data_IF_848437773848
#
_entry.id   IF_848437773848
#
_cell.length_a   1.000
_cell.length_b   1.000
_cell.length_c   1.000
_cell.angle_alpha   90.00
_cell.angle_beta   90.00
_cell.angle_gamma   90.00
#
_symmetry.space_group_name_H-M   'P 1'
#
loop_
_entity.id
_entity.type
_entity.pdbx_description
1 polymer ?
#
# COMPACT_ATOMS: atom_id res chain seq x y z
N UNK A 1 -1.14 45.80 9.96
CA UNK A 1 -1.46 44.45 10.85
C UNK A 1 -1.09 44.09 12.14
N UNK A 2 -2.06 43.70 12.74
CA UNK A 2 -1.98 43.36 14.21
C UNK A 2 -0.54 41.88 14.37
N UNK A 3 0.13 42.32 15.35
CA UNK A 3 1.39 41.45 15.95
C UNK A 3 0.12 40.00 16.75
N UNK A 4 0.57 39.20 15.95
CA UNK A 4 0.02 37.89 16.93
C UNK A 4 0.99 36.74 17.97
N UNK A 5 0.67 37.24 19.04
CA UNK A 5 1.37 36.50 20.13
C UNK A 5 1.23 35.03 20.40
N UNK A 6 2.19 34.18 19.57
CA UNK A 6 1.95 33.16 19.70
C UNK A 6 2.41 31.83 21.27
N UNK A 7 2.70 33.01 21.98
CA UNK A 7 2.95 31.85 23.74
C UNK A 7 1.88 32.30 24.13
N UNK A 8 0.90 33.37 23.64
CA UNK A 8 -0.31 33.39 24.39
C UNK A 8 -1.24 32.52 23.84
N UNK A 9 -1.27 32.59 22.65
CA UNK A 9 -2.44 31.32 22.06
C UNK A 9 -2.14 29.85 22.70
N UNK A 10 -0.61 29.94 22.49
CA UNK A 10 -0.41 28.33 23.56
C UNK A 10 -0.22 28.28 25.16
N UNK A 11 -0.51 29.59 25.30
CA UNK A 11 -0.55 30.02 26.87
C UNK A 11 0.40 29.02 27.91
N UNK A 12 2.00 29.63 26.97
CA UNK A 12 2.73 29.05 28.02
C UNK A 12 3.24 30.65 27.97
N UNK A 13 4.64 30.94 28.95
CA UNK A 13 5.57 31.70 29.27
C UNK A 13 6.65 31.83 27.66
N UNK A 14 7.09 33.12 27.49
CA UNK A 14 8.60 33.34 26.59
C UNK A 14 9.52 32.58 26.94
N UNK A 15 9.69 32.00 28.20
CA UNK A 15 11.17 31.31 28.29
C UNK A 15 10.65 29.67 28.81
N UNK A 16 9.33 29.53 27.69
CA UNK A 16 8.82 28.19 27.89
C UNK A 16 10.35 26.91 27.49
N UNK A 17 10.11 26.11 27.87
CA UNK A 17 11.03 25.01 26.81
C UNK A 17 10.57 24.25 26.21
N UNK A 18 10.79 23.85 25.22
CA UNK A 18 10.62 22.90 23.89
C UNK A 18 9.02 21.47 24.46
N UNK A 19 9.35 21.21 25.29
CA UNK A 19 8.85 20.22 26.24
C UNK A 19 7.71 20.58 26.23
N UNK A 20 7.77 22.15 27.17
CA UNK A 20 6.34 22.85 27.74
C UNK A 20 5.61 23.44 26.50
N UNK A 21 6.28 23.74 25.67
CA UNK A 21 5.48 23.97 24.24
C UNK A 21 4.82 22.89 23.87
N UNK A 22 5.46 21.50 23.30
CA UNK A 22 5.21 20.82 23.06
C UNK A 22 3.65 19.84 23.46
N UNK A 23 3.55 20.21 24.95
CA UNK A 23 2.84 19.70 26.05
C UNK A 23 1.17 20.66 25.85
N UNK A 24 1.48 21.88 25.83
CA UNK A 24 0.59 22.76 25.56
C UNK A 24 -0.07 22.37 24.84
N UNK A 25 0.62 22.61 23.40
CA UNK A 25 0.10 22.26 22.33
C UNK A 25 -0.92 20.98 22.07
N UNK A 26 -0.59 19.81 22.57
CA UNK A 26 -1.09 18.60 22.23
C UNK A 26 -2.31 18.69 23.26
N UNK A 27 -2.75 19.80 24.57
CA UNK A 27 -3.87 19.76 25.29
C UNK A 27 -4.97 20.56 24.24
N UNK A 28 -4.18 22.10 23.53
CA UNK A 28 -5.19 22.45 22.82
C UNK A 28 -5.43 22.11 21.49
N UNK A 29 -4.83 20.98 20.99
CA UNK A 29 -5.18 21.24 19.80
C UNK A 29 -6.20 19.83 19.91
N UNK A 30 -6.38 18.74 20.99
CA UNK A 30 -6.93 17.64 21.40
C UNK A 30 -8.38 18.68 22.08
N UNK A 31 -8.41 19.51 22.47
CA UNK A 31 -9.31 20.65 23.05
C UNK A 31 -10.24 21.34 21.97
N UNK A 32 -9.58 21.97 21.02
CA UNK A 32 -10.01 22.03 19.27
C UNK A 32 -9.78 21.56 18.23
N UNK A 33 -10.04 20.19 18.88
CA UNK A 33 -10.08 19.02 17.25
C UNK A 33 -11.62 19.15 16.22
N UNK A 34 -11.20 19.04 15.45
CA UNK A 34 -12.57 19.41 14.30
C UNK A 34 -13.90 18.29 14.82
N UNK A 35 -13.00 17.12 15.05
CA UNK A 35 -14.17 15.47 15.60
C UNK A 35 -14.95 16.14 16.36
N UNK A 36 -14.25 16.31 17.57
CA UNK A 36 -14.93 16.49 19.15
C UNK A 36 -15.15 18.27 19.05
N UNK A 37 -15.60 18.99 17.91
CA UNK A 37 -16.06 20.47 18.26
C UNK A 37 -16.92 20.65 16.56
N UNK A 38 -17.38 20.02 16.34
CA UNK A 38 -18.44 19.90 14.86
C UNK A 38 -19.25 21.08 14.52
N UNK A 39 -19.78 21.52 15.67
CA UNK A 39 -20.97 22.56 16.17
C UNK A 39 -20.34 23.88 16.62
N UNK A 40 -19.04 23.78 16.59
CA UNK A 40 -18.46 25.15 17.22
C UNK A 40 -18.05 25.54 16.41
N UNK A 41 -18.41 26.42 15.20
CA UNK A 41 -17.06 27.12 14.02
C UNK A 41 -15.61 28.13 14.38
N UNK A 42 -16.31 28.41 15.98
CA UNK A 42 -15.02 28.98 16.58
C UNK A 42 -13.54 28.46 16.79
N UNK A 43 -13.82 26.89 16.98
CA UNK A 43 -12.89 25.51 17.27
C UNK A 43 -11.83 25.86 16.11
N UNK A 44 -12.32 25.73 14.59
CA UNK A 44 -11.61 25.82 13.62
C UNK A 44 -10.03 26.31 13.41
N UNK A 45 -11.17 27.92 13.85
CA UNK A 45 -9.79 28.89 13.72
C UNK A 45 -9.11 29.03 14.47
N UNK A 46 -9.57 28.69 16.00
CA UNK A 46 -8.71 28.76 17.66
C UNK A 46 -7.64 27.54 16.92
N UNK A 47 -8.41 26.20 16.19
CA UNK A 47 -7.36 25.44 16.01
C UNK A 47 -6.10 25.33 15.33
N UNK A 48 -6.52 26.52 13.93
CA UNK A 48 -5.50 26.41 12.84
C UNK A 48 -4.19 27.64 13.70
N UNK A 49 -4.92 28.41 14.86
CA UNK A 49 -3.50 29.43 15.37
C UNK A 49 -2.96 28.51 16.33
N UNK A 50 -3.58 27.39 17.00
CA UNK A 50 -2.39 26.75 17.88
C UNK A 50 -1.75 25.92 16.65
N UNK A 51 -2.14 25.50 15.47
CA UNK A 51 -0.91 24.87 14.67
C UNK A 51 0.07 25.62 14.13
N UNK A 52 -0.32 27.25 13.79
CA UNK A 52 0.26 28.07 13.62
C UNK A 52 1.46 28.27 14.53
N UNK A 53 0.80 28.61 15.63
CA UNK A 53 1.60 29.10 17.26
C UNK A 53 2.99 27.56 17.44
N UNK A 54 2.40 26.19 17.28
CA UNK A 54 3.34 25.32 17.44
C UNK A 54 4.31 25.22 15.74
N UNK A 55 4.20 25.48 14.75
CA UNK A 55 4.82 24.88 13.87
C UNK A 55 5.99 26.33 14.07
N UNK A 56 5.72 27.51 14.55
CA UNK A 56 7.26 28.79 14.84
C UNK A 56 7.50 28.33 15.84
N UNK A 57 7.23 27.79 17.06
CA UNK A 57 7.61 27.89 18.56
C UNK A 57 8.59 26.46 18.49
N UNK A 58 8.07 25.78 17.96
CA UNK A 58 8.28 24.09 18.45
C UNK A 58 9.94 24.29 17.53
N UNK A 59 10.35 25.10 16.88
CA UNK A 59 11.27 25.01 15.64
C UNK A 59 12.19 25.95 16.52
N UNK A 60 13.61 25.92 16.79
CA UNK A 60 14.53 26.71 17.54
C UNK A 60 14.71 28.08 16.89
N UNK A 61 14.71 27.45 15.30
CA UNK A 61 15.27 28.68 14.83
C UNK A 61 14.09 29.08 14.11
N UNK A 62 12.89 29.04 13.59
CA UNK A 62 11.67 29.97 13.41
C UNK A 62 11.43 30.49 14.28
N UNK A 63 11.55 30.03 16.02
CA UNK A 63 10.87 30.16 17.09
C UNK A 63 12.50 31.31 17.53
N UNK A 64 13.23 31.50 17.07
CA UNK A 64 14.24 32.51 17.36
C UNK A 64 14.02 33.95 16.63
N UNK A 65 13.61 33.69 15.24
CA UNK A 65 12.87 34.69 14.21
C UNK A 65 12.08 35.05 14.69
N UNK A 66 10.61 34.48 15.06
CA UNK A 66 9.87 35.09 15.95
C UNK A 66 9.95 35.97 17.13
N UNK A 67 10.46 35.67 17.85
CA UNK A 67 11.58 36.78 19.28
C UNK A 67 12.08 37.65 18.38
N UNK A 68 12.94 37.58 17.71
CA UNK A 68 13.43 39.11 16.85
C UNK A 68 12.74 40.11 16.52
N UNK A 69 11.73 39.26 15.66
CA UNK A 69 10.62 39.82 14.71
C UNK A 69 9.60 40.88 16.05
N UNK A 70 9.10 40.08 17.12
CA UNK A 70 8.80 40.78 18.16
C UNK A 70 9.24 41.83 18.72
N UNK A 71 10.14 41.90 19.15
CA UNK A 71 10.85 42.65 20.01
C UNK A 71 11.10 43.97 18.81
N UNK A 72 11.29 43.76 17.18
CA UNK A 72 11.45 44.89 16.35
C UNK A 72 9.79 45.63 16.51
N UNK A 73 9.07 44.86 16.52
CA UNK A 73 7.58 45.10 16.59
C UNK A 73 7.37 46.35 17.19
N UNK A 74 7.91 46.43 18.55
CA UNK A 74 7.60 46.80 19.68
C UNK A 74 8.18 48.67 19.65
N UNK A 75 9.12 48.69 18.54
CA UNK A 75 9.88 49.30 18.52
C UNK A 75 9.70 50.04 16.85
N UNK A 76 8.22 49.73 15.93
CA UNK A 76 8.10 49.81 14.56
C UNK A 76 8.30 51.29 14.19
N UNK A 77 8.09 52.75 15.19
CA UNK A 77 8.06 53.90 14.53
C UNK A 77 9.64 54.49 14.98
N UNK A 78 10.20 53.73 15.47
CA UNK A 78 11.83 54.17 15.14
C UNK A 78 12.77 53.09 13.80
N UNK A 79 12.41 52.25 13.39
CA UNK A 79 12.53 51.16 12.18
C UNK A 79 12.19 51.57 10.80
N UNK A 80 11.16 52.46 11.39
CA UNK A 80 10.43 53.12 9.35
C UNK A 80 11.93 54.08 8.66
N UNK A 81 12.09 54.75 9.66
CA UNK A 81 13.55 55.51 9.03
C UNK A 81 14.46 54.52 9.06
N UNK A 82 14.84 53.77 9.96
CA UNK A 82 16.42 53.15 9.56
C UNK A 82 15.86 51.82 8.02
N UNK A 83 14.74 51.04 7.54
CA UNK A 83 14.58 50.68 6.44
C UNK A 83 14.60 51.02 5.33
N UNK A 84 14.37 52.46 5.05
CA UNK A 84 14.62 53.51 4.49
C UNK A 84 15.65 53.52 3.84
N UNK A 85 16.67 54.01 4.84
CA UNK A 85 18.02 54.10 4.82
C UNK A 85 18.71 52.81 4.11
N UNK A 86 18.34 51.75 4.60
CA UNK A 86 18.61 50.66 4.86
C UNK A 86 18.40 49.83 2.93
N UNK A 87 17.16 50.42 2.44
CA UNK A 87 17.05 49.31 1.06
C UNK A 87 17.77 50.12 0.09
N UNK A 88 18.05 51.09 0.46
CA UNK A 88 19.10 52.53 -0.64
C UNK A 88 19.94 51.96 -0.42
N UNK A 89 20.89 51.10 0.18
CA UNK A 89 22.69 51.15 0.94
C UNK A 89 22.06 49.23 -0.27
N UNK A 90 21.33 48.47 -0.31
CA UNK A 90 21.22 47.40 -0.67
C UNK A 90 21.12 47.19 -2.41
N UNK A 91 21.11 47.92 -3.07
CA UNK A 91 21.17 48.52 -4.61
C UNK A 91 22.71 48.16 -5.03
N UNK A 92 23.78 47.77 -4.02
CA UNK A 92 24.88 47.98 -4.72
C UNK A 92 25.93 46.27 -4.30
N UNK A 93 25.23 45.39 -3.18
CA UNK A 93 25.71 44.26 -3.38
C UNK A 93 25.22 43.27 -3.21
N UNK A 94 25.51 41.79 -3.92
CA UNK A 94 25.11 40.72 -3.97
C UNK A 94 25.56 39.87 -2.85
N UNK A 95 24.75 39.39 -1.74
CA UNK A 95 25.44 38.75 -1.02
C UNK A 95 24.49 37.68 -0.35
N UNK A 96 25.20 36.34 -0.59
CA UNK A 96 25.16 34.55 -0.89
C UNK A 96 24.27 34.65 0.53
N UNK A 97 23.04 34.34 1.03
CA UNK A 97 22.16 34.08 2.04
C UNK A 97 22.01 32.06 2.15
N UNK A 98 23.04 31.97 2.88
CA UNK A 98 23.02 29.91 3.05
C UNK A 98 22.09 29.29 3.63
N UNK A 99 21.17 29.20 3.47
CA UNK A 99 19.28 28.29 3.51
C UNK A 99 20.03 26.55 3.81
N UNK A 100 19.61 26.45 4.52
CA UNK A 100 19.44 25.12 5.51
C UNK A 100 18.20 24.32 5.38
N UNK A 101 18.04 23.46 4.38
CA UNK A 101 16.58 22.82 4.35
C UNK A 101 17.34 21.66 5.02
N UNK A 102 15.91 21.67 6.69
CA UNK A 102 15.78 20.48 7.42
C UNK A 102 14.46 19.91 6.89
N UNK A 103 14.60 18.79 6.53
CA UNK A 103 14.07 17.96 5.73
C UNK A 103 13.68 17.13 6.93
N UNK A 104 12.44 17.30 7.79
CA UNK A 104 11.40 16.34 8.94
C UNK A 104 10.04 16.26 8.61
N UNK A 105 10.07 14.79 7.49
CA UNK A 105 9.22 14.20 7.24
C UNK A 105 8.03 13.38 7.84
N UNK A 106 7.78 13.74 8.73
CA UNK A 106 7.13 13.37 9.60
C UNK A 106 5.43 13.53 10.52
N UNK A 107 4.86 14.27 9.82
CA UNK A 107 4.05 15.32 10.43
C UNK A 107 3.00 15.73 9.14
N UNK A 108 2.96 15.20 8.19
CA UNK A 108 1.89 15.51 7.14
C UNK A 108 0.97 14.45 6.47
N UNK A 109 0.78 13.81 7.40
CA UNK A 109 -0.14 12.58 7.27
C UNK A 109 -1.30 12.63 7.69
N UNK A 110 -1.82 13.96 8.23
CA UNK A 110 -3.06 14.31 8.95
C UNK A 110 -3.91 15.44 7.96
N UNK A 111 -3.47 15.98 7.04
CA UNK A 111 -3.75 17.57 6.83
C UNK A 111 -3.69 17.77 5.17
N UNK A 112 -3.47 16.75 4.67
CA UNK A 112 -3.68 16.75 2.73
C UNK A 112 -4.86 16.88 2.36
N UNK A 113 -5.50 18.32 2.22
CA UNK A 113 -7.11 17.87 1.86
C UNK A 113 -7.30 19.30 2.50
N UNK A 114 -6.99 20.08 0.69
CA UNK A 114 -7.41 21.91 0.65
C UNK A 114 -6.53 22.75 0.42
N UNK A 115 -6.22 23.23 -0.35
CA UNK A 115 -5.87 24.80 -0.77
C UNK A 115 -5.17 25.47 0.47
N UNK A 116 -3.82 26.12 0.00
CA UNK A 116 -2.73 26.61 0.21
C UNK A 116 -3.18 27.69 1.26
N UNK A 117 -4.35 27.73 2.03
CA UNK A 117 -4.75 28.61 2.50
C UNK A 117 -5.13 29.07 4.16
N UNK A 118 -4.62 28.65 5.23
CA UNK A 118 -4.86 27.87 6.18
C UNK A 118 -4.12 28.84 7.58
N UNK A 119 -3.25 29.56 7.01
CA UNK A 119 -2.30 30.14 7.85
C UNK A 119 -2.50 32.07 7.55
N UNK A 120 -2.00 32.47 9.18
CA UNK A 120 -2.24 34.07 8.99
C UNK A 120 -1.77 34.61 8.29
N UNK A 121 -2.12 35.73 7.58
CA UNK A 121 -1.47 36.86 7.00
C UNK A 121 0.21 37.18 7.45
N UNK A 122 -0.16 36.85 8.38
CA UNK A 122 0.93 37.51 9.47
C UNK A 122 2.39 36.10 9.21
N UNK A 123 2.05 34.92 9.39
CA UNK A 123 2.71 34.07 9.42
C UNK A 123 3.22 34.07 7.80
N UNK A 124 2.67 33.99 6.88
CA UNK A 124 2.96 34.56 5.52
C UNK A 124 4.26 35.58 5.43
N UNK A 125 3.79 36.86 5.91
CA UNK A 125 4.84 37.43 5.88
C UNK A 125 5.70 37.17 6.38
N UNK A 126 5.83 36.69 7.54
CA UNK A 126 7.32 36.12 8.27
C UNK A 126 8.48 35.14 8.34
N UNK A 127 7.32 34.22 7.10
CA UNK A 127 7.55 32.86 6.72
C UNK A 127 7.79 32.72 5.34
N UNK A 128 6.55 32.95 4.72
CA UNK A 128 6.03 32.79 3.34
C UNK A 128 6.88 33.93 1.86
N UNK A 129 8.01 34.30 2.92
CA UNK A 129 9.00 35.29 1.40
C UNK A 129 9.88 34.47 0.90
N UNK A 130 9.69 32.99 0.89
CA UNK A 130 10.39 32.13 -0.01
C UNK A 130 9.76 31.58 -1.40
N UNK A 131 8.31 32.05 -1.39
CA UNK A 131 7.65 31.14 -2.51
C UNK A 131 7.56 32.02 -3.90
N UNK A 132 8.44 33.51 -3.90
CA UNK A 132 8.28 34.59 -5.12
C UNK A 132 9.71 34.79 -5.66
N UNK A 133 10.70 33.91 -5.68
CA UNK A 133 11.70 34.69 -6.31
C UNK A 133 12.74 33.50 -7.23
N UNK A 134 12.47 33.79 -8.26
CA UNK A 134 12.96 32.84 -9.87
C UNK A 134 14.53 31.95 -9.50
N UNK A 135 14.25 31.06 -8.52
CA UNK A 135 15.83 30.54 -8.87
C UNK A 135 14.90 29.08 -8.30
N UNK A 136 15.29 28.33 -9.44
CA UNK A 136 15.10 26.96 -9.36
C UNK A 136 15.77 26.28 -8.45
N UNK A 137 14.71 26.02 -7.42
CA UNK A 137 14.96 24.85 -6.58
C UNK A 137 14.56 24.02 -7.12
N UNK A 138 15.18 22.85 -7.50
CA UNK A 138 15.46 21.62 -7.74
C UNK A 138 14.76 20.69 -6.27
N UNK A 139 13.74 20.87 -6.35
CA UNK A 139 12.86 19.64 -5.58
C UNK A 139 12.97 18.72 -6.04
N UNK A 140 14.00 17.70 -5.22
CA UNK A 140 14.22 16.36 -5.21
C UNK A 140 12.42 15.71 -5.15
N UNK A 141 12.14 15.72 -6.58
CA UNK A 141 11.00 15.26 -6.83
C UNK A 141 10.82 13.28 -6.78
N UNK A 142 10.44 12.71 -5.74
CA UNK A 142 10.70 11.25 -5.67
C UNK A 142 9.96 10.68 -7.25
N UNK A 143 10.50 9.27 -8.14
CA UNK A 143 10.32 9.24 -8.77
C UNK A 143 8.21 8.58 -8.70
N UNK A 144 7.92 8.11 -9.77
CA UNK A 144 6.57 7.47 -10.10
C UNK A 144 6.44 6.18 -9.26
N UNK A 145 5.98 5.74 -9.04
CA UNK A 145 5.67 4.12 -8.37
C UNK A 145 5.29 3.54 -10.24
N UNK A 146 5.47 2.05 -10.28
CA UNK A 146 5.08 1.98 -11.89
C UNK A 146 3.88 0.74 -11.29
N UNK A 147 3.19 0.81 -11.74
CA UNK A 147 2.01 -0.68 -11.49
C UNK A 147 2.19 -1.84 -12.19
N UNK A 148 2.63 -2.81 -12.75
CA UNK A 148 2.26 -4.39 -13.50
C UNK A 148 2.04 -5.15 -12.80
N UNK A 149 1.31 -6.30 -14.03
CA UNK A 149 0.97 -7.06 -13.76
C UNK A 149 1.51 -8.18 -14.47
N UNK A 150 1.48 -9.55 -13.97
CA UNK A 150 2.56 -10.69 -13.76
C UNK A 150 1.47 -11.93 -14.13
N UNK A 151 1.48 -12.10 -14.98
CA UNK A 151 0.45 -14.06 -15.28
C UNK A 151 0.87 -14.81 -15.33
N UNK A 152 0.70 -15.62 -14.22
CA UNK A 152 1.48 -16.81 -13.96
C UNK A 152 0.11 -18.28 -14.41
N UNK A 153 1.04 -19.20 -15.04
CA UNK A 153 0.35 -20.82 -15.06
C UNK A 153 0.10 -21.25 -13.49
N UNK A 154 -0.99 -21.56 -13.40
CA UNK A 154 -1.11 -22.39 -12.51
C UNK A 154 0.64 -23.57 -11.39
N UNK A 155 0.96 -24.17 -12.51
CA UNK A 155 2.38 -25.20 -12.45
C UNK A 155 3.47 -23.82 -11.81
N UNK A 156 3.06 -22.40 -12.37
CA UNK A 156 4.52 -21.51 -11.89
C UNK A 156 4.00 -21.22 -10.62
N UNK A 157 2.80 -20.80 -10.25
CA UNK A 157 2.20 -20.46 -9.10
C UNK A 157 3.09 -21.55 -7.96
N UNK A 158 2.41 -22.55 -8.45
CA UNK A 158 3.06 -24.29 -7.76
C UNK A 158 4.24 -24.54 -6.93
N UNK A 159 5.51 -24.05 -8.16
CA UNK A 159 6.74 -23.34 -7.43
C UNK A 159 7.58 -22.41 -7.13
N UNK A 160 8.27 -22.56 -6.43
CA UNK A 160 9.01 -21.09 -6.35
C UNK A 160 10.75 -21.46 -7.34
N UNK A 161 10.08 -19.95 -8.04
CA UNK A 161 11.21 -19.90 -9.69
C UNK A 161 11.80 -18.44 -9.39
N UNK A 162 12.61 -18.30 -9.89
CA UNK A 162 13.02 -16.96 -10.66
C UNK A 162 12.59 -16.60 -11.86
N UNK A 163 11.85 -15.55 -12.05
CA UNK A 163 11.32 -14.49 -13.02
C UNK A 163 12.30 -13.61 -13.37
N UNK A 164 12.49 -13.34 -14.74
CA UNK A 164 13.19 -12.29 -15.44
C UNK A 164 12.25 -11.10 -15.62
N UNK A 165 11.79 -10.23 -15.37
CA UNK A 165 10.90 -9.11 -17.04
C UNK A 165 11.57 -7.71 -16.71
N UNK A 166 11.18 -7.14 -17.67
CA UNK A 166 12.37 -5.59 -17.98
C UNK A 166 11.11 -4.23 -17.78
N UNK A 167 12.12 -3.43 -16.94
CA UNK A 167 11.49 -2.29 -16.18
C UNK A 167 12.05 -1.48 -16.68
N UNK A 168 11.82 -0.33 -17.24
CA UNK A 168 12.62 1.10 -17.73
C UNK A 168 13.22 0.85 -18.75
N UNK A 169 13.91 -0.88 -19.05
CA UNK A 169 14.82 -1.02 -20.04
C UNK A 169 15.98 -1.95 -19.15
N UNK A 170 15.83 -2.31 -17.66
CA UNK A 170 16.89 -2.77 -16.64
C UNK A 170 15.64 -4.30 -16.60
N UNK A 171 16.63 -5.57 -16.81
CA UNK A 171 16.11 -6.53 -16.95
C UNK A 171 16.48 -7.10 -15.10
N UNK A 172 15.25 -6.87 -14.53
CA UNK A 172 15.01 -7.30 -13.01
C UNK A 172 14.53 -8.71 -13.01
N UNK A 173 15.21 -9.51 -12.07
CA UNK A 173 15.33 -10.92 -11.63
C UNK A 173 14.87 -10.83 -10.37
N UNK A 174 13.33 -11.68 -10.50
CA UNK A 174 12.52 -11.65 -9.04
C UNK A 174 12.68 -12.99 -8.77
N UNK A 175 12.18 -13.64 -6.90
CA UNK A 175 11.78 -15.29 -6.74
C UNK A 175 10.61 -14.80 -6.53
N UNK A 176 9.48 -15.78 -7.43
CA UNK A 176 8.45 -15.90 -7.09
C UNK A 176 7.87 -17.27 -6.27
N UNK A 177 7.59 -16.81 -5.00
CA UNK A 177 7.60 -17.91 -4.01
C UNK A 177 6.49 -18.88 -4.50
N UNK A 178 6.45 -20.01 -4.13
CA UNK A 178 5.30 -20.96 -3.88
C UNK A 178 4.00 -20.64 -3.29
N UNK A 179 2.74 -21.03 -3.72
CA UNK A 179 1.65 -20.39 -3.26
C UNK A 179 1.08 -19.39 -3.35
N UNK A 180 1.81 -18.01 -4.09
CA UNK A 180 1.53 -17.27 -4.49
C UNK A 180 -0.37 -17.03 -4.55
N UNK A 181 -1.22 -16.11 -4.04
CA UNK A 181 -2.32 -15.87 -4.61
C UNK A 181 -2.80 -14.97 -5.86
N UNK A 182 -3.82 -15.20 -6.05
CA UNK A 182 -4.04 -14.35 -7.57
C UNK A 182 -4.75 -13.22 -6.81
N UNK A 183 -4.49 -12.19 -7.11
CA UNK A 183 -4.29 -10.45 -6.55
C UNK A 183 -3.47 -9.99 -6.16
N UNK A 184 -2.49 -11.44 -5.38
CA UNK A 184 -1.42 -10.62 -4.52
C UNK A 184 -0.49 -10.07 -5.35
N UNK A 185 -0.11 -8.60 -4.81
CA UNK A 185 0.83 -7.77 -4.66
C UNK A 185 2.34 -7.95 -4.02
N UNK A 186 3.22 -7.79 -5.09
CA UNK A 186 5.01 -7.43 -3.94
C UNK A 186 5.29 -6.00 -4.79
N UNK A 187 6.24 -5.73 -3.86
CA UNK A 187 6.27 -4.29 -3.39
C UNK A 187 8.39 -4.12 -4.27
N UNK A 188 8.74 -3.61 -5.00
CA UNK A 188 10.14 -3.65 -5.29
C UNK A 188 10.79 -2.45 -5.59
N UNK A 189 11.25 -2.01 -4.10
CA UNK A 189 11.58 -0.73 -3.86
C UNK A 189 12.71 -0.22 -4.62
N UNK A 190 12.46 0.74 -5.08
CA UNK A 190 13.40 1.95 -6.08
C UNK A 190 13.39 1.45 -7.25
N UNK A 191 12.45 0.33 -8.02
CA UNK A 191 12.83 0.00 -9.11
C UNK A 191 11.99 1.05 -10.02
N UNK A 192 11.10 1.76 -9.71
CA UNK A 192 10.15 2.65 -10.57
C UNK A 192 10.92 3.40 -11.23
N UNK A 193 9.77 4.98 -11.36
CA UNK A 193 10.62 6.10 -12.55
C UNK A 193 11.65 6.63 -11.81
N UNK A 194 12.67 6.99 -12.37
CA UNK A 194 13.97 7.97 -12.23
C UNK A 194 13.57 9.23 -11.76
N UNK A 195 13.75 9.68 -10.30
CA UNK A 195 13.99 10.84 -9.58
C UNK A 195 14.48 11.58 -11.12
N UNK A 196 13.66 12.75 -11.13
CA UNK A 196 14.75 14.25 -11.51
C UNK A 196 15.52 14.45 -10.90
N UNK A 197 16.56 14.80 -10.41
CA UNK A 197 17.16 15.98 -10.04
C UNK A 197 18.38 15.18 -8.81
N UNK A 198 18.60 14.10 -8.95
CA UNK A 198 19.14 12.97 -7.77
C UNK A 198 18.14 12.88 -6.98
N UNK A 199 16.85 12.85 -6.34
CA UNK A 199 15.73 12.04 -5.57
C UNK A 199 15.71 10.43 -5.89
N UNK A 200 15.04 10.08 -4.53
CA UNK A 200 14.69 8.70 -4.79
C UNK A 200 14.06 8.15 -6.14
N UNK A 201 14.14 7.50 -6.49
CA UNK A 201 13.36 6.43 -7.85
C UNK A 201 11.66 5.87 -7.23
N UNK A 202 10.80 6.23 -7.68
CA UNK A 202 9.53 5.34 -7.20
C UNK A 202 9.96 4.07 -7.09
N UNK A 203 8.81 3.13 -6.52
CA UNK A 203 8.73 1.91 -6.73
C UNK A 203 7.89 1.07 -7.69
N UNK A 204 8.10 -0.70 -7.72
CA UNK A 204 6.93 -0.82 -8.58
C UNK A 204 6.74 -2.26 -7.62
N UNK A 205 5.00 -1.92 -7.87
CA UNK A 205 3.95 -2.79 -7.65
C UNK A 205 3.74 -3.46 -8.73
N UNK A 206 4.17 -5.18 -8.75
CA UNK A 206 3.94 -6.36 -9.41
C UNK A 206 2.54 -7.14 -8.77
N UNK A 207 1.21 -7.22 -9.24
CA UNK A 207 0.20 -7.82 -9.43
C UNK A 207 0.23 -9.48 -9.96
N UNK A 208 0.08 -10.59 -9.13
CA UNK A 208 0.23 -11.61 -9.96
C UNK A 208 -1.54 -12.02 -10.12
N UNK A 209 -1.19 -12.51 -11.60
CA UNK A 209 -2.42 -12.71 -12.13
C UNK A 209 -2.43 -14.43 -12.34
N UNK A 210 -3.10 -15.54 -11.43
CA UNK A 210 -3.05 -17.07 -12.01
C UNK A 210 -4.15 -17.22 -13.42
N UNK A 211 -3.57 -17.78 -13.89
CA UNK A 211 -3.84 -18.22 -15.31
C UNK A 211 -4.94 -18.98 -14.94
N UNK A 212 -6.08 -19.56 -15.14
CA UNK A 212 -7.11 -20.56 -15.40
C UNK A 212 -6.57 -22.15 -15.32
N UNK A 213 -6.85 -22.96 -14.80
CA UNK A 213 -6.53 -24.32 -15.35
C UNK A 213 -7.52 -24.93 -15.82
N UNK A 214 -7.29 -25.73 -16.51
CA UNK A 214 -8.27 -26.36 -17.07
C UNK A 214 -8.57 -28.07 -16.40
N UNK A 215 -7.79 -28.32 -15.75
CA UNK A 215 -7.73 -29.64 -15.07
C UNK A 215 -7.85 -29.58 -13.68
N UNK A 216 -7.27 -28.41 -13.04
CA UNK A 216 -7.50 -27.88 -11.30
C UNK A 216 -8.31 -26.87 -11.17
N UNK A 217 -9.37 -26.86 -10.21
CA UNK A 217 -9.71 -25.35 -9.87
C UNK A 217 -9.16 -24.93 -8.27
N UNK A 218 -8.14 -23.73 -7.99
CA UNK A 218 -7.95 -24.05 -6.66
C UNK A 218 -8.36 -22.86 -6.17
N UNK A 219 -8.99 -23.11 -4.93
CA UNK A 219 -9.59 -22.53 -3.60
C UNK A 219 -8.78 -22.84 -2.12
N UNK A 220 -8.05 -21.09 -2.33
CA UNK A 220 -7.32 -21.11 -1.27
C UNK A 220 -6.03 -22.13 -1.11
N UNK A 221 -5.45 -23.05 -0.24
CA UNK A 221 -4.62 -23.76 -0.54
C UNK A 221 -4.99 -25.21 -1.30
N UNK A 222 -6.30 -25.43 -1.29
CA UNK A 222 -7.15 -26.82 -1.82
C UNK A 222 -6.97 -26.64 -3.37
N UNK A 223 -6.74 -27.75 -3.72
CA UNK A 223 -7.11 -27.90 -5.10
C UNK A 223 -8.47 -29.22 -5.31
N UNK A 224 -9.35 -28.83 -6.94
CA UNK A 224 -10.60 -29.46 -6.97
C UNK A 224 -10.39 -29.98 -8.85
N UNK A 225 -10.88 -30.98 -8.55
CA UNK A 225 -10.54 -31.74 -10.08
C UNK A 225 -11.08 -32.65 -10.16
N UNK A 226 -11.58 -33.24 -11.63
CA UNK A 226 -12.92 -34.58 -11.29
C UNK A 226 -11.91 -35.91 -11.94
N UNK A 227 -12.41 -36.65 -12.07
CA UNK A 227 -11.99 -37.60 -12.81
C UNK A 227 -12.86 -38.52 -13.07
N UNK A 228 -13.12 -38.96 -14.77
CA UNK A 228 -13.98 -39.98 -15.38
C UNK A 228 -13.54 -41.54 -15.02
N UNK A 229 -14.77 -42.30 -14.30
CA UNK A 229 -14.65 -43.13 -14.16
C UNK A 229 -15.99 -44.18 -14.93
N UNK A 230 -15.34 -45.43 -15.67
CA UNK A 230 -16.59 -46.28 -16.01
C UNK A 230 -17.47 -46.72 -15.02
N UNK A 231 -18.72 -46.72 -15.51
CA UNK A 231 -19.48 -47.35 -14.80
C UNK A 231 -19.24 -48.85 -14.24
N UNK A 232 -18.30 -49.66 -14.87
CA UNK A 232 -18.55 -51.11 -14.17
C UNK A 232 -17.69 -50.74 -13.08
N UNK A 233 -16.84 -49.31 -13.05
CA UNK A 233 -15.60 -49.36 -12.09
C UNK A 233 -16.20 -48.90 -10.86
N UNK A 234 -17.56 -48.16 -10.98
CA UNK A 234 -18.39 -47.71 -10.24
C UNK A 234 -19.42 -48.39 -9.28
N UNK A 235 -19.57 -49.44 -10.29
CA UNK A 235 -20.48 -50.07 -9.47
C UNK A 235 -20.08 -51.37 -8.87
N UNK A 236 -19.07 -52.03 -9.74
CA UNK A 236 -18.06 -53.45 -8.98
C UNK A 236 -16.84 -53.16 -8.24
N UNK A 237 -16.23 -51.48 -8.25
CA UNK A 237 -15.17 -50.91 -7.84
C UNK A 237 -14.32 -51.49 -8.37
N UNK A 238 -12.71 -50.85 -8.40
CA UNK A 238 -11.87 -51.13 -8.99
C UNK A 238 -11.02 -49.74 -8.64
N UNK A 239 -9.88 -49.40 -9.55
CA UNK A 239 -9.31 -48.38 -9.75
C UNK A 239 -8.64 -47.08 -10.70
N UNK A 240 -8.30 -46.16 -10.58
CA UNK A 240 -8.36 -44.88 -11.19
C UNK A 240 -7.03 -44.16 -10.87
N UNK A 241 -6.82 -43.60 -12.21
CA UNK A 241 -5.33 -42.91 -12.23
C UNK A 241 -5.53 -41.50 -12.20
N UNK A 242 -5.44 -40.74 -11.06
CA UNK A 242 -5.69 -39.00 -11.06
C UNK A 242 -4.17 -38.58 -11.27
N UNK A 243 -4.26 -37.51 -12.18
CA UNK A 243 -3.48 -36.26 -12.12
C UNK A 243 -3.30 -35.65 -11.21
N UNK A 244 -2.30 -35.41 -10.27
CA UNK A 244 -1.60 -34.18 -9.60
C UNK A 244 -0.74 -33.37 -9.99
N UNK A 245 -0.12 -31.82 -9.01
CA UNK A 245 0.59 -31.51 -9.63
C UNK A 245 1.72 -32.05 -9.07
N UNK A 246 2.21 -33.50 -8.52
CA UNK A 246 3.60 -34.14 -8.36
C UNK A 246 3.57 -35.38 -9.18
N UNK A 247 2.69 -35.48 -10.47
CA UNK A 247 2.08 -36.80 -10.90
C UNK A 247 1.30 -37.23 -10.82
N UNK A 248 1.36 -39.18 -11.28
CA UNK A 248 -0.45 -39.69 -11.47
C UNK A 248 -0.20 -40.60 -9.87
N UNK A 249 -1.07 -40.25 -9.74
CA UNK A 249 -2.01 -41.25 -8.14
C UNK A 249 -2.64 -41.98 -8.46
N UNK A 250 -2.94 -43.45 -7.78
CA UNK A 250 -4.24 -44.47 -8.10
C UNK A 250 -4.64 -43.88 -7.09
N UNK A 251 -6.21 -43.94 -7.25
CA UNK A 251 -7.19 -44.03 -6.49
C UNK A 251 -7.93 -45.25 -6.29
N UNK A 252 -8.39 -46.15 -4.95
CA UNK A 252 -8.99 -47.18 -5.49
C UNK A 252 -10.23 -46.89 -5.07
N UNK A 253 -11.07 -46.90 -5.97
CA UNK A 253 -12.76 -46.91 -6.01
C UNK A 253 -13.51 -47.80 -5.53
N UNK A 254 -14.69 -47.72 -4.68
CA UNK A 254 -15.20 -48.74 -3.95
C UNK A 254 -16.18 -49.04 -4.76
N UNK A 255 -16.90 -50.02 -4.64
CA UNK A 255 -18.20 -50.80 -5.11
C UNK A 255 -19.45 -49.59 -4.94
N UNK A 256 -20.34 -49.45 -5.73
CA UNK A 256 -21.30 -48.62 -5.41
C UNK A 256 -21.13 -47.17 -5.37
N UNK A 257 -19.78 -46.97 -5.75
CA UNK A 257 -19.38 -45.38 -5.85
C UNK A 257 -20.68 -44.32 -6.34
N UNK A 258 -21.15 -43.48 -6.45
CA UNK A 258 -22.33 -42.44 -7.00
C UNK A 258 -21.52 -41.48 -7.62
N UNK A 259 -21.99 -41.29 -8.62
CA UNK A 259 -21.56 -39.78 -9.26
C UNK A 259 -21.51 -38.46 -8.43
N UNK A 260 -20.36 -37.88 -8.26
CA UNK A 260 -20.05 -36.72 -7.82
C UNK A 260 -19.49 -36.99 -6.10
N UNK A 261 -19.05 -38.27 -6.01
CA UNK A 261 -18.35 -38.94 -4.94
C UNK A 261 -17.07 -38.02 -4.68
N UNK A 262 -16.65 -37.17 -3.55
CA UNK A 262 -15.47 -36.11 -3.15
C UNK A 262 -14.75 -37.55 -2.71
N UNK A 263 -13.27 -37.46 -3.04
CA UNK A 263 -11.96 -38.11 -2.52
C UNK A 263 -11.35 -37.13 -1.90
N UNK A 264 -10.97 -37.16 -1.03
CA UNK A 264 -9.58 -36.03 -0.29
C UNK A 264 -8.28 -36.95 -0.66
N UNK A 265 -7.44 -36.25 -0.80
CA UNK A 265 -5.92 -36.74 -1.24
C UNK A 265 -5.22 -35.82 -0.11
N UNK A 266 -4.98 -35.71 1.24
CA UNK A 266 -4.01 -35.17 2.19
C UNK A 266 -2.77 -34.93 1.42
N UNK A 267 -2.68 -33.15 1.29
CA UNK A 267 -1.43 -32.79 1.32
C UNK A 267 -0.88 -32.70 -0.51
N UNK A 268 -2.29 -33.00 -0.84
CA UNK A 268 -1.38 -33.07 -2.42
C UNK A 268 -2.63 -31.41 -3.19
N UNK A 269 -3.05 -30.52 -1.90
CA UNK A 269 -3.53 -29.61 -2.58
C UNK A 269 -2.03 -28.37 -3.18
N UNK A 270 -2.27 -26.95 -2.82
CA UNK A 270 -1.47 -26.29 -3.28
C UNK A 270 -1.03 -25.98 -2.29
N UNK A 271 0.89 -25.22 -2.40
CA UNK A 271 1.78 -25.12 -1.25
C UNK A 271 1.38 -23.64 -0.85
N UNK A 272 1.21 -23.73 0.60
CA UNK A 272 0.98 -22.69 1.04
C UNK A 272 1.72 -21.84 1.67
N UNK A 273 1.72 -20.25 1.02
CA UNK A 273 2.40 -19.12 0.91
C UNK A 273 3.37 -19.31 2.13
N UNK A 274 4.96 -18.89 1.90
CA UNK A 274 6.03 -18.98 2.78
C UNK A 274 5.75 -20.00 4.05
N UNK A 275 5.55 -21.54 3.62
CA UNK A 275 5.13 -22.44 4.99
C UNK A 275 5.59 -23.39 3.87
N UNK A 276 7.12 -23.54 3.55
CA UNK A 276 7.54 -24.64 3.33
C UNK A 276 7.24 -25.91 3.59
N UNK A 277 7.50 -26.74 2.69
CA UNK A 277 6.13 -28.23 2.92
C UNK A 277 5.11 -28.38 3.50
N UNK A 278 4.44 -27.25 3.14
CA UNK A 278 2.73 -27.21 3.89
C UNK A 278 2.29 -27.03 2.63
N UNK A 279 1.43 -27.91 2.74
CA UNK A 279 0.23 -28.16 1.10
C UNK A 279 -1.00 -28.17 2.11
N UNK A 280 -2.37 -27.66 1.10
CA UNK A 280 -3.55 -28.02 1.16
C UNK A 280 -4.00 -29.33 1.00
N UNK A 281 -5.04 -29.74 0.50
CA UNK A 281 -5.77 -30.82 0.55
C UNK A 281 -6.29 -30.75 -1.33
N UNK A 282 -6.45 -32.56 -1.66
CA UNK A 282 -6.97 -32.03 -3.62
C UNK A 282 -7.93 -32.91 -3.02
N UNK A 283 -9.28 -32.56 -3.87
CA UNK A 283 -10.44 -32.89 -3.70
C UNK A 283 -10.90 -33.29 -5.13
N UNK A 284 -10.83 -34.96 -5.14
CA UNK A 284 -11.06 -35.44 -6.20
C UNK A 284 -12.84 -35.49 -6.74
N UNK A 285 -13.43 -35.21 -7.22
CA UNK A 285 -15.09 -35.25 -7.63
C UNK A 285 -15.19 -36.70 -8.85
N UNK A 286 -15.52 -37.93 -8.95
CA UNK A 286 -15.86 -38.86 -9.35
C UNK A 286 -16.57 -38.36 -10.15
N UNK A 287 -16.62 -38.81 -12.04
CA UNK A 287 -17.60 -38.54 -13.13
C UNK A 287 -17.87 -39.68 -13.61
N UNK A 288 -19.06 -40.58 -13.81
CA UNK A 288 -18.99 -41.68 -14.08
C UNK A 288 -20.14 -41.79 -15.32
N UNK A 289 -19.07 -42.11 -16.58
CA UNK A 289 -19.46 -41.68 -17.43
C UNK A 289 -20.17 -43.05 -18.08
N UNK A 290 -21.65 -43.10 -19.01
CA UNK A 290 -22.50 -44.27 -18.99
C UNK A 290 -22.25 -44.09 -20.32
N UNK A 291 -21.83 -45.36 -21.26
CA UNK A 291 -21.23 -46.16 -22.07
C UNK A 291 -22.65 -45.42 -23.35
N UNK A 292 -22.33 -44.49 -24.30
CA UNK A 292 -23.39 -44.12 -25.45
C UNK A 292 -23.60 -45.20 -26.27
N UNK A 293 -22.86 -46.26 -26.54
CA UNK A 293 -22.95 -47.42 -27.60
C UNK A 293 -22.92 -48.44 -26.86
N UNK A 294 -23.64 -49.31 -27.32
CA UNK A 294 -24.04 -50.78 -26.10
C UNK A 294 -23.78 -52.00 -27.37
N UNK A 295 -23.09 -52.98 -27.19
CA UNK A 295 -23.50 -53.77 -28.24
C UNK A 295 -24.85 -54.83 -28.27
N UNK A 296 -25.00 -55.77 -29.36
CA UNK A 296 -26.44 -56.61 -28.43
C UNK A 296 -26.63 -57.47 -27.12
N UNK A 297 -24.93 -58.15 -27.46
CA UNK A 297 -24.66 -58.67 -26.10
C UNK A 297 -24.84 -57.73 -24.63
N UNK A 298 -24.40 -56.80 -25.01
CA UNK A 298 -24.38 -55.90 -23.62
C UNK A 298 -25.67 -55.30 -23.29
N UNK A 299 -26.67 -55.01 -23.98
CA UNK A 299 -28.22 -54.26 -23.77
C UNK A 299 -28.56 -55.88 -23.38
N UNK A 300 -28.54 -57.13 -23.33
CA UNK A 300 -29.14 -58.27 -23.27
C UNK A 300 -28.76 -58.16 -21.48
N UNK A 301 -27.34 -58.39 -21.75
CA UNK A 301 -27.17 -58.60 -19.70
C UNK A 301 -27.41 -57.06 -19.24
N UNK A 302 -27.54 -55.86 -20.13
CA UNK A 302 -28.22 -54.78 -18.91
C UNK A 302 -29.82 -55.08 -18.32
N UNK A 303 -30.65 -55.17 -19.34
CA UNK A 303 -31.94 -55.93 -19.31
C UNK A 303 -32.52 -57.35 -18.54
N UNK A 304 -30.97 -58.09 -17.91
CA UNK A 304 -30.88 -59.29 -17.01
C UNK A 304 -31.15 -58.65 -15.91
N UNK A 305 -30.08 -58.20 -15.70
CA UNK A 305 -29.70 -57.05 -14.51
C UNK A 305 -30.82 -56.25 -14.04
N UNK A 306 -31.74 -55.38 -14.96
CA UNK A 306 -33.04 -54.32 -15.05
C UNK A 306 -34.17 -55.31 -14.49
N UNK A 307 -33.92 -56.88 -14.75
CA UNK A 307 -35.31 -57.79 -14.36
C UNK A 307 -34.49 -58.50 -13.05
N UNK A 308 -33.49 -58.01 -12.62
CA UNK A 308 -33.05 -58.72 -11.17
C UNK A 308 -33.08 -58.15 -10.00
N UNK A 309 -33.57 -56.83 -10.03
CA UNK A 309 -33.61 -55.95 -9.78
C UNK A 309 -34.78 -55.38 -8.79
#
# INVERSE_FOLDING_TARGET
MAFIDYYKILGVDRNATQDEIKQAYRKLAKKYHPDLNKDDPSAEGKFQQVNEANEVLSDPEKRKKYDEYGEHWKHADEFKQEREAYSRAQQQHGGSGYWYSMNDGEFTEGFGGTGASGFSDFFEQLFGHGRGGRGGYHTMSRGQDIEAQMHLSLNEAYVTHKQTFSINGENIRITVPAGVADGQTIRLKGYGQKAMNGGENGDVYITFVIDKDDTFERKGDDLYTHVNIDLYTAVLGGEVQVKTMDGMVKLKVKPGTQNDTKVRLRGKGFPVYKQTGQFGDMIVSYHINIPTSLTEKQKDLFNQLRAAS
#
